data_IF_980282599116
#
_entry.id   IF_980282599116
#
_cell.length_a   1.000
_cell.length_b   1.000
_cell.length_c   1.000
_cell.angle_alpha   90.00
_cell.angle_beta   90.00
_cell.angle_gamma   90.00
#
_symmetry.space_group_name_H-M   'P 1'
#
loop_
_entity.id
_entity.type
_entity.pdbx_description
1 polymer ?
#
# COMPACT_ATOMS: atom_id res chain seq x y z
N UNK A 1 10.70 48.22 52.52
CA UNK A 1 10.11 47.19 52.47
C UNK A 1 9.92 47.19 53.95
N UNK A 2 8.71 47.30 54.25
CA UNK A 2 8.67 47.02 56.05
C UNK A 2 8.94 45.74 56.43
N UNK A 3 9.66 45.93 57.56
CA UNK A 3 9.88 44.43 58.00
C UNK A 3 9.45 43.36 58.52
N UNK A 4 7.93 43.54 58.23
CA UNK A 4 6.71 42.92 58.63
C UNK A 4 5.97 41.85 57.78
N UNK A 5 6.55 43.34 56.38
CA UNK A 5 6.36 42.26 54.89
C UNK A 5 7.03 41.25 54.31
N UNK A 6 8.86 41.73 55.05
CA UNK A 6 9.83 40.87 54.65
C UNK A 6 9.45 38.99 55.55
N UNK A 7 9.09 39.33 56.49
CA UNK A 7 8.91 38.18 57.26
C UNK A 7 7.54 37.78 56.47
N UNK A 8 6.60 37.90 56.13
CA UNK A 8 5.47 37.20 55.59
C UNK A 8 5.46 37.04 53.99
N UNK A 9 6.83 37.88 53.55
CA UNK A 9 6.88 37.37 52.03
C UNK A 9 8.09 35.91 51.94
N UNK A 10 8.69 35.73 52.92
CA UNK A 10 9.60 34.97 53.15
C UNK A 10 9.39 33.75 53.58
N UNK A 11 8.32 33.50 54.67
CA UNK A 11 7.04 32.16 54.65
C UNK A 11 6.70 31.81 53.72
N UNK A 12 5.52 32.73 52.79
CA UNK A 12 5.42 32.56 51.40
C UNK A 12 6.22 31.55 50.40
N UNK A 13 7.39 32.57 50.28
CA UNK A 13 8.48 31.46 49.35
C UNK A 13 8.87 30.76 49.87
N UNK A 14 9.46 30.26 51.57
CA UNK A 14 9.68 28.86 52.05
C UNK A 14 8.83 27.87 51.85
N UNK A 15 7.28 28.57 51.90
CA UNK A 15 6.16 27.54 51.73
C UNK A 15 6.08 26.93 50.65
N UNK A 16 6.41 28.01 49.36
CA UNK A 16 6.07 27.56 47.66
C UNK A 16 7.17 26.97 47.72
N UNK A 17 8.82 26.52 48.12
CA UNK A 17 9.23 26.35 47.70
C UNK A 17 9.25 24.48 48.51
N UNK A 18 9.20 24.49 49.54
CA UNK A 18 8.44 23.56 50.25
C UNK A 18 7.40 22.04 49.65
N UNK A 19 6.33 23.12 48.86
CA UNK A 19 5.52 22.57 48.42
C UNK A 19 5.79 22.59 46.33
N UNK A 20 6.89 22.46 46.13
CA UNK A 20 7.45 22.84 44.85
C UNK A 20 7.06 23.88 43.50
N UNK A 21 6.05 25.10 44.39
CA UNK A 21 5.16 25.97 43.72
C UNK A 21 4.02 25.46 43.24
N UNK A 22 3.42 26.55 42.18
CA UNK A 22 2.42 25.98 41.86
C UNK A 22 2.71 25.62 40.25
N UNK A 23 1.94 24.38 39.35
CA UNK A 23 2.58 24.27 38.43
C UNK A 23 2.25 25.41 37.19
N UNK A 24 3.06 25.17 36.34
CA UNK A 24 2.63 26.64 35.29
C UNK A 24 2.35 25.89 34.36
N UNK A 25 3.34 24.58 34.30
CA UNK A 25 3.06 23.68 32.46
C UNK A 25 2.67 22.70 33.09
N UNK A 26 2.18 21.41 32.41
CA UNK A 26 2.48 19.86 32.35
C UNK A 26 2.48 19.27 30.51
N UNK A 27 3.65 18.54 30.54
CA UNK A 27 3.23 18.49 29.80
C UNK A 27 3.78 16.38 29.86
N UNK A 28 2.86 15.65 28.90
CA UNK A 28 2.99 14.54 28.66
C UNK A 28 3.29 14.02 27.15
N UNK A 29 3.92 12.82 26.99
CA UNK A 29 4.65 12.44 25.95
C UNK A 29 4.44 10.96 25.90
N UNK A 30 3.15 10.13 25.13
CA UNK A 30 3.30 8.99 24.96
C UNK A 30 3.59 8.37 23.81
N UNK A 31 4.46 7.80 23.50
CA UNK A 31 4.68 6.64 22.10
C UNK A 31 4.65 4.97 22.61
N UNK A 32 3.98 4.49 21.27
CA UNK A 32 4.44 3.04 21.03
C UNK A 32 4.46 3.07 19.95
N UNK A 33 5.07 2.34 19.12
CA UNK A 33 5.62 1.72 18.24
C UNK A 33 5.29 0.00 18.06
N UNK A 34 5.01 -0.55 16.77
CA UNK A 34 4.62 -1.92 16.85
C UNK A 34 5.33 -2.10 15.47
N UNK A 35 5.96 -3.16 14.93
CA UNK A 35 6.33 -3.42 14.33
C UNK A 35 5.57 -5.04 13.99
N UNK A 36 4.16 -4.89 13.23
CA UNK A 36 3.95 -6.24 12.82
C UNK A 36 4.62 -7.43 12.20
N UNK A 37 4.91 -8.72 12.68
CA UNK A 37 5.93 -9.40 12.44
C UNK A 37 5.27 -10.63 11.54
N UNK A 38 4.53 -9.75 10.20
CA UNK A 38 3.62 -10.73 9.20
C UNK A 38 4.86 -11.19 8.07
N UNK A 39 6.23 -10.97 8.26
CA UNK A 39 7.27 -11.29 7.80
C UNK A 39 7.89 -12.70 8.18
N UNK A 40 7.55 -12.77 9.49
CA UNK A 40 8.09 -14.33 10.27
C UNK A 40 6.87 -15.81 9.82
N UNK A 41 5.91 -15.00 9.40
CA UNK A 41 4.74 -16.25 8.96
C UNK A 41 5.35 -16.43 7.17
N UNK A 42 4.74 -17.87 6.82
CA UNK A 42 6.24 -18.47 5.54
C UNK A 42 5.39 -18.09 4.67
N UNK A 43 4.53 -17.33 4.15
CA UNK A 43 3.39 -17.13 3.39
C UNK A 43 3.68 -15.58 3.21
N UNK A 44 4.11 -14.93 4.36
CA UNK A 44 3.58 -13.09 3.99
C UNK A 44 5.37 -12.67 4.49
N UNK A 45 6.49 -13.21 4.10
CA UNK A 45 7.45 -12.67 3.89
C UNK A 45 7.85 -11.75 3.23
N UNK A 46 6.94 -11.54 2.32
CA UNK A 46 7.71 -10.69 1.03
C UNK A 46 6.54 -9.00 2.03
N UNK A 47 6.36 -9.22 3.00
CA UNK A 47 5.31 -7.96 3.34
C UNK A 47 5.92 -7.42 4.82
N UNK A 48 6.09 -6.25 5.00
CA UNK A 48 6.76 -5.65 6.27
C UNK A 48 5.70 -4.41 6.53
N UNK A 49 5.20 -4.52 8.04
CA UNK A 49 4.41 -3.60 8.04
C UNK A 49 4.77 -3.05 9.79
N UNK A 50 4.54 -1.70 9.40
CA UNK A 50 4.41 -0.64 11.17
C UNK A 50 3.77 0.14 11.47
N UNK A 51 3.47 -0.04 12.88
CA UNK A 51 2.08 0.82 12.93
C UNK A 51 2.96 1.89 14.48
N UNK A 52 3.21 3.31 14.09
CA UNK A 52 3.61 4.04 15.41
C UNK A 52 2.13 4.81 15.62
N UNK A 53 2.14 5.11 17.01
CA UNK A 53 1.06 5.90 17.34
C UNK A 53 1.77 6.80 18.30
N UNK A 54 1.77 8.24 18.58
CA UNK A 54 2.41 9.40 19.66
C UNK A 54 1.00 10.00 19.71
N UNK A 55 0.99 10.35 21.06
CA UNK A 55 0.45 11.61 21.82
C UNK A 55 1.08 12.30 22.73
N UNK A 56 0.63 13.52 22.52
CA UNK A 56 1.23 14.38 23.76
C UNK A 56 -0.09 15.50 23.96
N UNK A 57 -0.10 14.82 25.37
CA UNK A 57 -1.11 16.09 26.17
C UNK A 57 -0.16 17.40 26.63
N UNK A 58 -0.67 18.56 26.68
CA UNK A 58 -0.16 19.58 26.79
C UNK A 58 -1.72 20.01 28.07
N UNK A 59 -0.77 20.84 29.29
CA UNK A 59 -1.88 21.76 30.26
C UNK A 59 -0.90 22.61 29.97
N UNK A 60 -1.46 23.83 30.65
CA UNK A 60 -0.85 25.11 30.42
C UNK A 60 -1.82 26.06 31.45
N UNK A 61 -1.32 26.71 32.57
CA UNK A 61 -2.19 27.65 33.35
C UNK A 61 -2.42 28.62 32.66
N UNK A 62 -3.70 29.32 33.13
CA UNK A 62 -3.76 30.49 32.30
C UNK A 62 -3.77 32.04 33.27
N UNK A 63 -3.77 32.64 32.89
CA UNK A 63 -3.72 34.23 33.28
C UNK A 63 -5.31 34.36 33.77
N UNK A 64 -4.96 35.34 35.11
CA UNK A 64 -5.99 35.76 35.95
C UNK A 64 -6.15 37.33 35.18
N UNK A 65 -7.31 37.79 35.03
CA UNK A 65 -7.66 39.41 34.82
C UNK A 65 -6.79 40.06 35.93
N UNK A 66 -7.02 41.83 36.03
CA UNK A 66 -6.83 42.47 36.66
C UNK A 66 -8.03 42.87 37.91
N UNK A 67 -8.82 42.20 37.51
CA UNK A 67 -10.07 41.98 38.21
C UNK A 67 -10.39 41.17 39.25
N UNK A 68 -9.14 40.12 38.97
CA UNK A 68 -9.44 39.28 40.04
C UNK A 68 -10.03 37.71 38.83
N UNK A 69 -10.53 37.64 37.99
CA UNK A 69 -11.21 37.11 36.92
C UNK A 69 -10.63 35.90 36.55
N UNK A 70 -10.28 34.59 36.50
CA UNK A 70 -9.88 33.51 36.63
C UNK A 70 -10.37 33.29 34.89
N UNK A 71 -9.57 33.14 33.71
CA UNK A 71 -9.51 33.00 32.67
C UNK A 71 -9.48 31.51 32.27
N UNK A 72 -9.28 30.42 33.25
CA UNK A 72 -9.43 28.94 32.92
C UNK A 72 -8.28 29.19 32.64
N UNK A 73 -7.47 27.48 32.47
CA UNK A 73 -6.04 26.97 31.70
C UNK A 73 -6.38 26.49 30.41
N UNK A 74 -5.55 26.33 29.82
CA UNK A 74 -5.48 26.27 28.58
C UNK A 74 -5.00 24.34 28.66
N UNK A 75 -5.55 23.17 27.80
CA UNK A 75 -5.58 22.03 27.40
C UNK A 75 -5.16 21.54 26.02
N UNK A 76 -4.38 21.07 25.68
CA UNK A 76 -4.27 21.13 24.20
C UNK A 76 -3.95 19.25 24.00
N UNK A 77 -4.25 18.79 23.03
CA UNK A 77 -3.88 17.43 22.91
C UNK A 77 -2.94 17.03 21.31
N UNK A 78 -2.42 16.11 20.59
CA UNK A 78 -2.10 16.06 19.69
C UNK A 78 -2.33 14.27 19.75
N UNK A 79 -2.59 13.96 18.62
CA UNK A 79 -2.12 12.20 18.45
C UNK A 79 -1.80 12.24 17.10
N UNK A 80 -0.93 11.36 16.80
CA UNK A 80 -0.49 11.31 15.24
C UNK A 80 -0.83 9.30 15.17
N UNK A 81 -0.97 9.01 14.03
CA UNK A 81 -1.13 7.53 14.05
C UNK A 81 -0.35 7.09 12.35
N UNK A 82 0.60 6.68 12.78
CA UNK A 82 1.62 6.38 11.12
C UNK A 82 1.34 4.83 11.10
N UNK A 83 1.20 4.63 9.96
CA UNK A 83 0.66 3.15 9.28
C UNK A 83 1.48 3.27 8.07
N UNK A 84 2.86 2.42 8.20
CA UNK A 84 3.52 1.93 7.16
C UNK A 84 3.26 0.73 6.74
N UNK A 85 3.32 0.32 5.64
CA UNK A 85 3.76 -1.30 4.67
C UNK A 85 3.87 -1.34 3.63
N UNK A 86 4.99 -2.12 3.08
CA UNK A 86 6.02 -2.32 2.63
C UNK A 86 5.64 -3.56 2.06
N UNK A 87 5.64 -3.87 0.58
CA UNK A 87 5.14 -5.09 -0.32
C UNK A 87 6.26 -5.57 -1.07
N UNK A 88 7.26 -6.54 -1.31
CA UNK A 88 8.15 -6.90 -1.68
C UNK A 88 7.82 -7.67 -2.86
N UNK A 89 7.13 -7.67 -4.03
CA UNK A 89 6.93 -8.28 -5.01
C UNK A 89 7.53 -9.19 -5.46
N UNK A 90 8.92 -8.96 -5.52
CA UNK A 90 9.88 -9.47 -6.04
C UNK A 90 10.14 -11.52 -4.90
N UNK A 91 9.85 -10.94 -3.71
CA UNK A 91 10.24 -12.15 -2.47
C UNK A 91 8.94 -12.79 -3.25
N UNK A 92 7.55 -12.49 -2.92
CA UNK A 92 6.36 -13.28 -3.82
C UNK A 92 6.50 -13.99 -4.48
N UNK A 93 7.14 -13.14 -5.48
CA UNK A 93 7.19 -14.03 -7.10
C UNK A 93 8.17 -15.01 -6.95
N UNK A 94 9.03 -15.26 -6.05
CA UNK A 94 10.24 -15.99 -5.91
C UNK A 94 9.84 -17.40 -4.93
N UNK A 95 8.63 -17.27 -4.42
CA UNK A 95 8.05 -18.33 -3.79
C UNK A 95 7.05 -19.46 -5.15
N UNK A 96 7.22 -19.05 -6.10
CA UNK A 96 6.66 -19.98 -7.09
C UNK A 96 7.68 -20.46 -8.09
N UNK A 97 8.57 -21.36 -8.45
CA UNK A 97 9.17 -21.75 -9.06
C UNK A 97 9.42 -21.27 -10.69
N UNK A 98 8.08 -21.09 -11.25
CA UNK A 98 8.09 -20.61 -12.47
C UNK A 98 8.79 -19.36 -12.64
N UNK A 99 8.04 -18.38 -11.48
CA UNK A 99 8.04 -16.65 -11.77
C UNK A 99 9.57 -16.67 -11.15
N UNK A 100 10.09 -17.53 -10.24
CA UNK A 100 11.61 -17.21 -9.42
C UNK A 100 12.81 -17.66 -11.21
N UNK A 101 12.32 -18.71 -12.12
CA UNK A 101 13.31 -18.47 -12.93
C UNK A 101 12.98 -17.86 -14.11
N UNK A 102 11.97 -16.98 -14.35
CA UNK A 102 11.53 -15.63 -15.09
C UNK A 102 12.46 -14.99 -14.82
N UNK A 103 11.92 -14.61 -13.43
CA UNK A 103 13.02 -13.22 -12.77
C UNK A 103 14.15 -13.49 -12.96
N UNK A 104 14.96 -14.83 -12.31
CA UNK A 104 16.68 -15.18 -12.87
C UNK A 104 17.13 -14.56 -13.93
N UNK A 105 16.04 -15.39 -15.20
CA UNK A 105 16.65 -14.98 -16.25
C UNK A 105 16.30 -13.51 -17.23
N UNK A 106 15.72 -12.95 -16.40
CA UNK A 106 15.09 -11.10 -16.65
C UNK A 106 16.65 -10.62 -16.18
N UNK A 107 16.53 -11.12 -15.00
CA UNK A 107 18.80 -10.36 -13.98
C UNK A 107 19.77 -10.69 -14.75
N UNK A 108 19.82 -11.89 -15.36
CA UNK A 108 20.86 -12.17 -16.09
C UNK A 108 21.52 -11.69 -17.26
N UNK A 109 22.57 -10.97 -17.07
CA UNK A 109 22.83 -10.05 -18.54
C UNK A 109 23.49 -11.12 -19.23
N UNK A 110 22.87 -10.48 -20.57
CA UNK A 110 23.10 -11.17 -22.24
C UNK A 110 23.92 -10.73 -22.19
N UNK A 111 24.99 -12.15 -21.96
CA UNK A 111 26.42 -12.29 -22.48
C UNK A 111 26.44 -12.02 -23.61
N UNK A 112 26.79 -10.88 -24.13
CA UNK A 112 27.56 -10.26 -25.40
C UNK A 112 28.37 -11.49 -25.92
N UNK A 113 28.08 -12.20 -26.36
CA UNK A 113 28.64 -13.25 -27.30
C UNK A 113 29.68 -12.31 -28.41
N UNK A 114 30.92 -11.88 -27.88
CA UNK A 114 31.97 -11.78 -28.40
C UNK A 114 32.02 -12.56 -29.01
N UNK A 115 31.96 -12.89 -30.69
CA UNK A 115 32.22 -13.30 -31.87
C UNK A 115 33.92 -13.17 -31.90
N UNK A 116 34.73 -13.95 -31.14
CA UNK A 116 36.11 -13.79 -31.09
C UNK A 116 36.11 -14.14 -33.42
N UNK A 117 36.67 -13.20 -33.70
CA UNK A 117 36.99 -13.56 -35.28
C UNK A 117 38.11 -14.37 -35.39
N UNK A 118 37.96 -15.81 -35.56
CA UNK A 118 39.00 -16.79 -35.73
C UNK A 118 38.89 -16.36 -37.26
N UNK A 119 40.47 -16.17 -37.36
CA UNK A 119 41.53 -16.16 -38.49
C UNK A 119 41.65 -17.50 -38.14
N UNK A 120 41.16 -18.42 -38.74
CA UNK A 120 41.42 -19.56 -39.30
C UNK A 120 41.28 -19.82 -40.75
N UNK A 121 42.05 -20.34 -42.21
CA UNK A 121 42.24 -20.44 -43.52
C UNK A 121 41.00 -21.60 -43.75
N UNK A 122 40.29 -21.27 -44.65
CA UNK A 122 39.91 -22.11 -45.07
C UNK A 122 40.55 -23.44 -46.02
N UNK A 123 40.56 -24.66 -46.34
CA UNK A 123 40.73 -25.41 -47.60
C UNK A 123 38.95 -26.18 -48.11
N UNK A 124 39.10 -25.17 -49.71
CA UNK A 124 37.98 -25.91 -50.49
C UNK A 124 38.01 -27.54 -50.74
N UNK A 125 37.34 -28.05 -50.92
CA UNK A 125 36.95 -29.08 -52.04
C UNK A 125 35.03 -29.44 -51.60
N UNK A 126 34.57 -29.19 -53.09
CA UNK A 126 33.37 -29.36 -53.57
C UNK A 126 33.25 -30.84 -53.71
N UNK A 127 32.04 -30.93 -52.89
CA UNK A 127 31.07 -31.83 -54.14
C UNK A 127 29.36 -32.11 -53.38
N UNK A 128 28.97 -31.76 -55.00
CA UNK A 128 27.17 -31.42 -54.87
C UNK A 128 26.80 -32.86 -55.02
N UNK A 129 25.09 -33.52 -54.77
CA UNK A 129 24.73 -34.34 -54.10
C UNK A 129 23.67 -35.04 -55.08
N UNK A 130 23.73 -36.10 -54.92
CA UNK A 130 22.43 -37.13 -55.16
C UNK A 130 21.60 -37.29 -54.58
N UNK A 131 20.11 -36.81 -54.69
CA UNK A 131 19.04 -37.62 -54.15
C UNK A 131 18.99 -38.98 -54.14
N UNK A 132 18.13 -39.38 -53.05
CA UNK A 132 17.32 -40.58 -52.49
C UNK A 132 17.52 -40.62 -51.29
N UNK A 133 16.66 -40.76 -51.23
CA UNK A 133 15.70 -42.02 -49.62
C UNK A 133 15.23 -41.29 -48.50
N UNK A 134 13.99 -40.97 -48.77
CA UNK A 134 12.84 -40.94 -47.43
C UNK A 134 13.01 -42.04 -46.43
N UNK A 135 14.15 -41.64 -45.37
CA UNK A 135 14.06 -42.34 -43.98
C UNK A 135 13.59 -41.46 -43.48
N UNK A 136 12.33 -41.62 -42.09
CA UNK A 136 12.54 -40.86 -41.40
C UNK A 136 13.75 -40.63 -40.38
N UNK A 137 14.08 -39.43 -39.81
CA UNK A 137 15.42 -39.24 -38.72
C UNK A 137 14.95 -40.09 -37.65
N UNK A 138 16.28 -41.33 -37.97
CA UNK A 138 16.63 -41.73 -37.24
C UNK A 138 17.29 -40.88 -35.66
N UNK A 139 16.10 -40.88 -34.98
CA UNK A 139 16.16 -39.91 -33.37
C UNK A 139 17.55 -40.71 -32.72
N UNK A 140 19.02 -39.84 -32.90
CA UNK A 140 20.27 -40.62 -32.94
C UNK A 140 19.94 -40.62 -30.95
N UNK A 141 19.09 -39.73 -29.99
CA UNK A 141 18.69 -40.12 -28.91
C UNK A 141 17.81 -41.02 -28.24
N UNK A 142 17.30 -41.74 -29.13
CA UNK A 142 16.36 -42.73 -28.18
C UNK A 142 17.00 -43.90 -27.51
N UNK A 143 17.20 -44.26 -26.42
CA UNK A 143 17.21 -45.95 -25.84
C UNK A 143 16.36 -46.91 -26.39
N UNK A 144 17.14 -47.80 -27.01
CA UNK A 144 16.08 -48.93 -27.57
C UNK A 144 16.62 -50.75 -26.64
N UNK A 145 15.92 -51.15 -26.18
CA UNK A 145 16.00 -52.03 -25.84
C UNK A 145 14.53 -53.49 -25.85
N UNK A 146 15.17 -54.69 -26.09
CA UNK A 146 14.23 -55.66 -26.37
C UNK A 146 13.68 -55.75 -24.94
N UNK A 147 12.49 -56.46 -24.45
CA UNK A 147 12.06 -56.83 -23.25
C UNK A 147 10.79 -57.81 -23.35
N UNK A 148 11.23 -58.77 -22.77
CA UNK A 148 10.34 -60.02 -22.65
C UNK A 148 9.56 -59.81 -21.07
N UNK A 149 7.98 -59.35 -21.57
CA UNK A 149 7.45 -58.95 -20.15
C UNK A 149 7.13 -60.40 -19.53
N UNK A 150 6.79 -60.69 -18.54
CA UNK A 150 6.04 -61.28 -17.85
C UNK A 150 4.62 -61.21 -17.60
N UNK A 151 3.70 -61.84 -16.57
CA UNK A 151 2.24 -61.07 -15.98
C UNK A 151 2.82 -61.30 -14.61
N UNK A 152 2.55 -59.69 -13.87
CA UNK A 152 2.81 -59.92 -12.12
C UNK A 152 4.68 -59.62 -12.22
N UNK A 153 5.49 -59.08 -13.07
CA UNK A 153 6.85 -59.09 -13.02
C UNK A 153 6.88 -57.95 -13.27
N UNK A 154 7.83 -57.01 -12.36
CA UNK A 154 8.37 -55.66 -12.77
C UNK A 154 10.04 -55.77 -13.84
N UNK A 155 10.15 -55.11 -14.54
CA UNK A 155 11.23 -54.87 -14.79
C UNK A 155 12.34 -53.31 -15.04
N UNK A 156 12.86 -53.63 -14.48
CA UNK A 156 13.83 -52.16 -14.30
C UNK A 156 14.78 -51.90 -15.75
N UNK A 157 14.46 -50.65 -16.12
CA UNK A 157 15.48 -50.55 -17.21
C UNK A 157 16.29 -49.14 -17.14
N UNK A 158 17.64 -49.11 -17.28
CA UNK A 158 18.58 -48.34 -17.06
C UNK A 158 18.41 -47.63 -18.91
N UNK A 159 17.79 -46.48 -18.70
CA UNK A 159 17.81 -45.95 -19.83
C UNK A 159 18.63 -45.00 -20.25
N UNK A 160 19.73 -44.02 -18.52
CA UNK A 160 20.66 -43.27 -18.83
C UNK A 160 20.37 -42.06 -19.36
N UNK A 161 19.00 -41.42 -19.79
CA UNK A 161 18.75 -40.04 -20.37
C UNK A 161 18.99 -39.23 -19.56
N UNK A 162 19.27 -38.92 -18.05
CA UNK A 162 19.57 -37.84 -17.26
C UNK A 162 18.40 -36.94 -17.03
N UNK A 163 16.99 -37.32 -17.29
CA UNK A 163 15.99 -37.07 -17.41
C UNK A 163 14.82 -38.22 -16.66
N UNK A 164 14.01 -37.51 -15.81
CA UNK A 164 12.69 -37.76 -14.97
C UNK A 164 11.26 -37.47 -16.31
N UNK A 165 11.59 -36.43 -17.27
CA UNK A 165 10.70 -36.67 -18.39
C UNK A 165 10.81 -37.40 -19.41
N UNK A 166 10.19 -38.74 -19.77
CA UNK A 166 10.16 -39.37 -20.89
C UNK A 166 9.31 -39.36 -21.39
N UNK A 167 9.54 -40.14 -22.99
CA UNK A 167 8.25 -40.23 -23.79
C UNK A 167 9.18 -42.02 -23.83
N UNK A 168 7.94 -42.77 -23.57
CA UNK A 168 8.40 -43.96 -23.67
C UNK A 168 7.13 -44.98 -24.18
N UNK A 169 7.17 -45.39 -25.40
CA UNK A 169 6.46 -46.09 -26.63
C UNK A 169 7.29 -47.95 -26.54
N UNK A 170 6.50 -48.67 -26.49
CA UNK A 170 6.73 -50.44 -26.71
C UNK A 170 5.70 -50.64 -28.05
N UNK A 171 6.84 -50.98 -28.56
CA UNK A 171 6.24 -52.08 -30.12
C UNK A 171 6.69 -53.50 -29.90
N UNK A 172 5.64 -53.97 -30.13
CA UNK A 172 5.67 -55.59 -30.79
C UNK A 172 6.74 -55.94 -32.10
N UNK A 173 7.07 -57.24 -31.94
CA UNK A 173 7.81 -57.55 -33.12
C UNK A 173 7.37 -57.70 -34.28
N UNK A 174 5.78 -57.52 -34.58
CA UNK A 174 5.07 -57.29 -36.08
C UNK A 174 4.98 -55.83 -35.98
N UNK A 175 5.72 -54.66 -35.41
CA UNK A 175 5.68 -53.29 -35.16
C UNK A 175 4.01 -52.65 -34.67
N UNK A 176 3.86 -53.11 -34.29
CA UNK A 176 1.84 -52.33 -33.73
C UNK A 176 2.50 -51.69 -32.30
N UNK A 177 1.68 -50.69 -32.08
CA UNK A 177 1.94 -50.35 -30.84
C UNK A 177 1.49 -50.89 -29.70
N UNK A 178 2.32 -50.94 -28.43
CA UNK A 178 1.71 -51.88 -27.49
C UNK A 178 1.29 -50.92 -25.93
N UNK A 179 0.33 -50.57 -25.34
CA UNK A 179 0.26 -50.35 -24.47
C UNK A 179 1.10 -50.64 -23.17
N UNK A 180 1.85 -49.80 -22.39
CA UNK A 180 2.77 -50.06 -21.61
C UNK A 180 2.50 -49.66 -20.26
N UNK A 181 3.00 -49.81 -19.24
CA UNK A 181 2.26 -49.70 -18.05
C UNK A 181 4.12 -49.19 -17.00
N UNK A 182 4.85 -48.10 -17.29
CA UNK A 182 5.81 -47.33 -16.26
C UNK A 182 6.14 -46.49 -15.83
N UNK A 183 6.98 -46.74 -14.47
CA UNK A 183 6.85 -46.09 -13.10
C UNK A 183 8.60 -45.08 -13.36
N UNK A 184 8.34 -43.85 -13.81
CA UNK A 184 9.87 -43.53 -13.39
C UNK A 184 10.38 -44.08 -11.82
N UNK A 185 11.87 -44.15 -12.07
CA UNK A 185 12.30 -44.36 -10.13
C UNK A 185 12.90 -43.40 -10.17
N UNK A 186 13.87 -42.73 -11.34
CA UNK A 186 15.30 -42.29 -10.99
C UNK A 186 15.42 -41.21 -12.23
N UNK A 187 16.40 -40.38 -12.69
CA UNK A 187 16.82 -40.04 -13.69
C UNK A 187 17.54 -40.40 -14.95
N UNK A 188 17.70 -41.81 -14.64
CA UNK A 188 18.57 -42.77 -15.37
C UNK A 188 17.29 -44.04 -15.21
N UNK A 189 16.38 -44.64 -14.34
CA UNK A 189 16.26 -46.12 -14.41
C UNK A 189 14.36 -45.63 -14.46
N UNK A 190 13.40 -46.72 -14.93
CA UNK A 190 12.54 -46.44 -15.36
C UNK A 190 11.84 -48.07 -14.65
N UNK A 191 11.08 -48.59 -14.24
CA UNK A 191 10.56 -49.26 -13.99
C UNK A 191 8.90 -50.03 -14.64
N UNK A 192 9.26 -50.99 -15.75
CA UNK A 192 7.47 -51.84 -16.35
C UNK A 192 7.01 -52.52 -15.67
N UNK A 193 6.09 -52.61 -15.73
CA UNK A 193 4.99 -53.52 -15.27
C UNK A 193 3.81 -53.56 -16.24
N UNK A 194 3.80 -55.13 -16.73
CA UNK A 194 2.83 -55.24 -17.44
C UNK A 194 1.96 -56.70 -16.72
N UNK A 195 0.69 -56.81 -17.66
CA UNK A 195 -0.01 -58.27 -17.14
C UNK A 195 -0.09 -59.63 -17.74
N UNK A 196 0.58 -59.19 -19.41
CA UNK A 196 0.54 -60.36 -20.57
C UNK A 196 2.16 -60.41 -20.55
N UNK A 197 2.26 -61.99 -20.76
CA UNK A 197 3.59 -62.26 -21.56
C UNK A 197 3.62 -61.68 -22.98
N UNK A 198 4.45 -60.54 -23.27
CA UNK A 198 4.70 -60.20 -24.75
C UNK A 198 6.25 -59.66 -24.55
N UNK A 199 6.94 -59.93 -26.25
CA UNK A 199 8.43 -59.10 -26.28
C UNK A 199 7.69 -58.00 -26.82
N UNK A 200 8.52 -56.63 -26.39
CA UNK A 200 8.41 -55.69 -26.88
C UNK A 200 9.73 -55.19 -26.91
N UNK A 201 9.79 -54.30 -28.35
CA UNK A 201 10.67 -53.32 -28.05
C UNK A 201 10.34 -52.19 -27.47
N UNK A 202 11.10 -51.67 -26.09
CA UNK A 202 10.95 -50.41 -25.45
C UNK A 202 12.05 -49.63 -25.93
N UNK A 203 11.35 -48.38 -26.48
CA UNK A 203 11.98 -46.94 -27.30
C UNK A 203 11.72 -45.96 -26.13
N UNK A 204 12.97 -45.51 -25.41
CA UNK A 204 12.63 -44.22 -24.34
C UNK A 204 13.27 -43.48 -24.66
N UNK A 205 12.88 -42.13 -25.11
CA UNK A 205 13.46 -40.54 -25.41
C UNK A 205 13.44 -39.36 -24.41
N UNK A 206 14.31 -38.64 -23.82
CA UNK A 206 13.90 -37.37 -23.13
C UNK A 206 12.97 -36.99 -23.49
N UNK A 207 11.90 -35.98 -23.10
CA UNK A 207 11.50 -35.58 -23.68
C UNK A 207 11.92 -34.11 -23.65
N UNK A 208 12.19 -33.30 -24.23
CA UNK A 208 12.42 -31.76 -24.17
C UNK A 208 12.62 -31.24 -23.53
N UNK A 209 13.81 -30.30 -22.74
CA UNK A 209 12.75 -29.28 -21.44
C UNK A 209 11.73 -28.51 -21.91
N UNK A 210 10.80 -28.25 -21.04
CA UNK A 210 9.87 -27.36 -20.91
C UNK A 210 10.02 -26.27 -21.47
N UNK A 211 11.37 -25.81 -21.77
CA UNK A 211 11.47 -24.44 -21.57
C UNK A 211 11.69 -24.34 -23.49
N UNK A 212 11.58 -25.35 -24.04
CA UNK A 212 11.93 -25.77 -25.40
C UNK A 212 10.27 -25.81 -26.05
N UNK A 213 9.88 -25.70 -25.03
CA UNK A 213 8.03 -26.24 -25.47
C UNK A 213 7.33 -24.70 -26.35
N UNK A 214 6.49 -24.80 -27.21
CA UNK A 214 6.35 -23.28 -27.90
C UNK A 214 5.41 -22.15 -26.72
N UNK A 215 4.49 -22.75 -26.26
CA UNK A 215 3.61 -21.94 -25.07
C UNK A 215 4.60 -21.58 -23.73
N UNK A 216 5.86 -22.01 -23.89
CA UNK A 216 6.93 -21.16 -22.49
C UNK A 216 7.47 -19.78 -23.13
N UNK A 217 7.71 -19.92 -24.02
CA UNK A 217 7.98 -18.19 -24.64
C UNK A 217 6.64 -16.92 -24.46
N UNK A 218 5.66 -17.65 -24.45
CA UNK A 218 4.46 -16.70 -24.56
C UNK A 218 4.17 -16.79 -23.31
N UNK A 219 4.22 -17.34 -22.33
CA UNK A 219 3.94 -17.80 -20.75
C UNK A 219 4.78 -16.87 -19.97
N UNK A 220 6.25 -17.02 -20.35
CA UNK A 220 7.26 -15.83 -19.71
C UNK A 220 7.08 -14.72 -20.43
N UNK A 221 6.66 -14.26 -21.33
CA UNK A 221 6.11 -12.82 -21.81
C UNK A 221 4.77 -12.22 -20.97
N UNK A 222 4.25 -13.17 -20.48
CA UNK A 222 2.84 -12.83 -19.79
C UNK A 222 3.37 -12.90 -17.92
N UNK A 223 4.04 -13.70 -17.89
CA UNK A 223 4.11 -13.60 -15.98
C UNK A 223 5.49 -12.65 -16.11
N UNK A 224 6.53 -12.10 -17.10
CA UNK A 224 6.88 -10.93 -17.23
C UNK A 224 5.77 -9.63 -17.13
N UNK A 225 4.60 -9.53 -17.67
CA UNK A 225 4.35 -8.41 -17.74
C UNK A 225 2.96 -8.35 -16.24
N UNK A 226 2.86 -9.74 -15.28
CA UNK A 226 2.44 -9.94 -14.34
C UNK A 226 3.15 -9.26 -13.62
N UNK A 227 4.45 -9.74 -13.24
CA UNK A 227 5.60 -9.62 -12.41
C UNK A 227 6.05 -7.94 -12.82
N UNK A 228 5.48 -7.18 -13.48
CA UNK A 228 6.00 -6.04 -13.79
C UNK A 228 5.96 -4.73 -12.22
N UNK A 229 5.23 -5.20 -11.39
CA UNK A 229 4.82 -4.58 -10.09
C UNK A 229 6.59 -5.10 -9.37
N UNK A 230 7.40 -4.24 -8.74
CA UNK A 230 7.96 -5.23 -8.07
C UNK A 230 8.40 -4.48 -6.25
N UNK A 231 8.01 -3.48 -6.29
CA UNK A 231 7.59 -2.96 -4.66
C UNK A 231 6.39 -1.93 -4.62
N UNK A 232 5.68 -2.28 -3.76
CA UNK A 232 4.18 -1.08 -3.48
C UNK A 232 4.72 -0.86 -1.63
N UNK A 233 4.99 0.27 -1.92
CA UNK A 233 4.85 1.19 -0.37
C UNK A 233 3.65 2.37 0.06
N UNK A 234 3.16 1.62 1.09
CA UNK A 234 1.85 2.25 1.57
C UNK A 234 2.16 3.20 3.05
N UNK A 235 1.99 4.36 2.49
CA UNK A 235 2.29 5.12 3.99
C UNK A 235 0.43 5.64 4.70
N UNK A 236 0.47 5.70 5.35
CA UNK A 236 -0.94 6.24 6.39
C UNK A 236 -0.60 6.96 7.20
N UNK A 237 -0.84 8.39 7.53
CA UNK A 237 -0.90 9.24 8.62
C UNK A 237 -2.16 9.82 9.21
N UNK A 238 -2.66 9.58 10.20
CA UNK A 238 -3.82 10.20 10.89
C UNK A 238 -2.99 11.06 12.31
N UNK A 239 -3.49 12.59 11.65
CA UNK A 239 -3.41 13.66 12.44
C UNK A 239 -4.28 13.87 13.34
N UNK A 240 -4.51 13.93 14.82
CA UNK A 240 -5.64 14.80 15.19
C UNK A 240 -5.38 15.73 16.62
N UNK A 241 -5.47 16.68 16.53
CA UNK A 241 -5.07 17.98 17.43
C UNK A 241 -6.18 18.85 17.71
N UNK A 242 -6.44 18.97 19.29
CA UNK A 242 -7.47 19.91 19.60
C UNK A 242 -6.77 20.54 21.08
N UNK A 243 -6.92 22.05 21.06
CA UNK A 243 -6.42 23.14 21.97
C UNK A 243 -8.22 23.53 22.48
N UNK A 244 -8.34 23.19 23.63
CA UNK A 244 -9.42 24.01 25.00
C UNK A 244 -9.05 24.99 25.94
N UNK A 245 -9.20 26.01 24.76
CA UNK A 245 -8.48 26.81 26.24
C UNK A 245 -10.02 27.29 26.99
N UNK A 246 -9.73 27.57 28.53
CA UNK A 246 -10.97 28.06 29.53
C UNK A 246 -11.09 26.94 30.96
N UNK A 247 -10.23 25.91 30.40
CA UNK A 247 -10.54 24.53 31.50
C UNK A 247 -10.20 24.64 32.56
N UNK A 248 -11.06 25.06 33.65
CA UNK A 248 -10.82 25.06 35.10
C UNK A 248 -10.16 24.09 35.64
N UNK A 249 -9.92 22.89 35.62
CA UNK A 249 -9.39 21.93 36.52
C UNK A 249 -8.00 22.17 36.47
N UNK A 250 -6.88 22.02 37.56
CA UNK A 250 -5.63 22.07 37.36
C UNK A 250 -5.17 20.49 37.67
N UNK A 251 -4.13 21.10 37.43
CA UNK A 251 -2.89 19.55 37.19
C UNK A 251 -2.73 19.19 38.79
N UNK A 252 -3.00 17.69 39.30
CA UNK A 252 -3.08 17.55 40.71
C UNK A 252 -2.39 16.03 41.10
N UNK A 253 -2.22 15.35 40.07
CA UNK A 253 -1.52 14.10 40.01
C UNK A 253 -0.60 14.27 38.92
N UNK A 254 0.62 13.23 38.84
CA UNK A 254 1.66 12.74 37.93
C UNK A 254 1.18 12.45 36.60
N UNK A 255 0.35 12.52 36.17
CA UNK A 255 -0.88 11.95 35.27
C UNK A 255 -1.25 13.35 34.84
N UNK A 256 -1.23 14.10 35.44
CA UNK A 256 -2.26 15.45 34.57
C UNK A 256 -3.71 15.23 35.05
N UNK A 257 -4.31 14.69 35.41
CA UNK A 257 -5.41 13.93 35.16
C UNK A 257 -6.52 14.08 36.70
N UNK A 258 -5.88 14.72 37.63
CA UNK A 258 -6.79 14.07 39.03
C UNK A 258 -6.57 15.97 39.88
N UNK A 259 -7.85 16.42 39.99
CA UNK A 259 -7.90 17.75 40.57
C UNK A 259 -8.82 17.32 42.09
N UNK A 260 -8.63 16.84 43.38
CA UNK A 260 -9.36 16.68 44.39
C UNK A 260 -9.97 15.15 43.89
N UNK A 261 -11.40 15.09 43.79
CA UNK A 261 -12.01 13.84 43.60
C UNK A 261 -12.41 14.18 42.17
N UNK A 262 -12.12 15.01 41.15
CA UNK A 262 -12.08 15.11 39.80
C UNK A 262 -11.41 14.65 38.85
N UNK A 263 -11.49 13.67 38.12
CA UNK A 263 -10.86 13.07 36.81
C UNK A 263 -10.63 14.00 35.84
N UNK A 264 -10.49 14.90 35.20
CA UNK A 264 -10.45 15.51 34.56
C UNK A 264 -9.13 16.10 34.16
N UNK A 265 -8.55 15.86 32.61
CA UNK A 265 -9.44 15.75 31.52
C UNK A 265 -9.94 14.36 31.14
N UNK A 266 -9.50 13.34 31.85
CA UNK A 266 -9.62 12.16 31.75
C UNK A 266 -8.20 11.54 30.74
N UNK A 267 -7.54 9.67 31.16
CA UNK A 267 -7.21 9.27 30.27
C UNK A 267 -7.20 9.63 28.59
N UNK A 268 -8.68 9.16 28.30
CA UNK A 268 -8.58 9.49 26.76
C UNK A 268 -8.54 10.56 26.13
N UNK A 269 -8.15 11.97 27.05
CA UNK A 269 -7.89 13.18 26.06
C UNK A 269 -6.77 12.85 26.39
N UNK A 270 -6.00 12.81 27.82
CA UNK A 270 -4.65 12.81 27.47
C UNK A 270 -3.22 11.67 26.43
N UNK A 271 -4.11 10.50 26.12
CA UNK A 271 -3.73 9.46 24.88
C UNK A 271 -4.35 10.01 23.45
N UNK A 272 -4.72 11.26 23.37
CA UNK A 272 -5.42 11.81 22.30
C UNK A 272 -6.90 10.91 21.49
N UNK A 273 -7.52 10.57 22.25
CA UNK A 273 -8.07 9.15 21.82
C UNK A 273 -10.00 9.71 21.95
N UNK A 274 -9.58 11.29 22.13
CA UNK A 274 -10.92 11.81 22.18
C UNK A 274 -11.46 12.94 20.34
N UNK A 275 -12.35 13.01 20.47
CA UNK A 275 -12.95 13.84 18.82
C UNK A 275 -13.30 15.27 19.61
N UNK A 276 -13.99 15.44 18.19
CA UNK A 276 -14.54 16.75 18.67
C UNK A 276 -15.71 17.21 19.69
N UNK A 277 -16.22 15.88 19.98
CA UNK A 277 -17.67 15.71 21.01
C UNK A 277 -17.28 15.47 22.34
N UNK A 278 -15.86 15.80 22.57
CA UNK A 278 -15.23 16.22 23.91
C UNK A 278 -15.29 17.67 24.14
N UNK A 279 -15.31 18.31 23.46
CA UNK A 279 -16.20 20.12 23.80
C UNK A 279 -17.49 19.82 24.45
N UNK A 280 -17.70 19.64 23.91
CA UNK A 280 -19.30 19.05 24.41
C UNK A 280 -19.16 18.30 25.79
N UNK A 281 -18.82 17.58 26.04
CA UNK A 281 -18.33 16.52 27.07
C UNK A 281 -18.25 17.40 28.45
N UNK A 282 -16.60 18.23 28.25
CA UNK A 282 -16.33 19.42 28.83
C UNK A 282 -16.90 20.73 29.27
N UNK A 283 -18.00 20.86 29.17
CA UNK A 283 -18.95 21.67 28.69
C UNK A 283 -20.27 21.30 30.10
N UNK A 284 -21.26 20.13 29.53
CA UNK A 284 -21.48 19.47 30.46
C UNK A 284 -21.08 18.97 31.61
N UNK A 285 -19.60 18.32 31.89
CA UNK A 285 -19.02 18.85 33.28
C UNK A 285 -18.97 19.70 34.04
N UNK A 286 -19.08 20.70 33.03
CA UNK A 286 -18.82 22.00 33.99
C UNK A 286 -17.52 22.35 34.09
N UNK A 287 -16.41 21.69 33.45
CA UNK A 287 -14.51 22.01 33.07
C UNK A 287 -14.21 23.33 32.37
N UNK A 288 -15.26 23.96 32.11
CA UNK A 288 -15.06 24.82 31.07
C UNK A 288 -15.55 26.87 31.59
N UNK A 289 -15.00 27.19 32.00
CA UNK A 289 -14.59 28.67 32.25
C UNK A 289 -16.25 29.58 31.25
N UNK A 290 -17.12 29.37 31.49
CA UNK A 290 -18.04 30.41 30.78
C UNK A 290 -18.08 31.39 30.87
N UNK A 291 -17.25 32.76 30.10
CA UNK A 291 -16.98 33.98 30.79
C UNK A 291 -16.58 34.61 29.18
N UNK A 292 -17.70 35.62 28.88
CA UNK A 292 -17.95 36.87 27.93
C UNK A 292 -16.20 37.02 27.41
N UNK A 293 -15.23 36.59 28.82
CA UNK A 293 -13.71 37.44 28.66
C UNK A 293 -13.04 36.84 27.69
N UNK A 294 -13.67 35.38 27.63
CA UNK A 294 -12.31 34.32 27.00
C UNK A 294 -12.73 34.62 25.23
N UNK A 295 -12.30 35.09 24.89
CA UNK A 295 -12.04 35.40 23.33
C UNK A 295 -11.68 34.19 21.89
N UNK A 296 -10.67 33.02 22.78
CA UNK A 296 -10.27 31.78 22.16
C UNK A 296 -11.49 30.64 22.09
N UNK A 297 -12.01 30.23 20.76
CA UNK A 297 -12.74 29.22 21.18
C UNK A 297 -11.45 28.15 20.82
N UNK A 298 -12.26 27.08 21.28
CA UNK A 298 -11.89 25.77 21.26
C UNK A 298 -11.55 25.58 19.66
N UNK A 299 -10.38 24.92 19.31
CA UNK A 299 -9.78 24.46 17.96
C UNK A 299 -9.77 23.16 17.82
N UNK A 300 -10.07 22.27 16.87
CA UNK A 300 -9.51 20.61 16.49
C UNK A 300 -9.05 21.06 14.74
N UNK A 301 -8.12 20.74 14.53
CA UNK A 301 -7.86 19.92 13.62
C UNK A 301 -6.83 18.70 13.40
N UNK A 302 -7.59 18.42 12.16
CA UNK A 302 -7.50 17.16 11.70
C UNK A 302 -6.76 16.51 10.46
N UNK A 303 -5.75 15.79 9.98
CA UNK A 303 -5.12 15.73 8.50
C UNK A 303 -4.84 14.37 8.70
N UNK A 304 -5.81 14.01 7.28
CA UNK A 304 -5.17 12.53 7.02
C UNK A 304 -4.33 12.85 5.87
N UNK A 305 -3.46 11.68 5.74
CA UNK A 305 -2.45 11.68 4.42
C UNK A 305 -2.44 10.16 4.29
N UNK A 306 -2.42 9.77 2.80
CA UNK A 306 -1.90 8.63 2.45
C UNK A 306 -1.06 8.44 1.39
N UNK A 307 -0.43 8.23 1.40
CA UNK A 307 1.08 8.06 0.19
C UNK A 307 0.69 6.48 -0.27
N UNK A 308 1.14 6.43 -1.53
CA UNK A 308 1.50 5.00 -1.94
C UNK A 308 2.01 5.11 -3.19
N UNK A 309 3.35 4.39 -3.20
CA UNK A 309 4.80 4.12 -3.97
C UNK A 309 4.56 3.34 -4.69
N UNK A 310 4.49 2.65 -5.92
CA UNK A 310 4.74 1.74 -7.13
C UNK A 310 5.75 1.88 -7.59
N UNK A 311 6.83 0.60 -7.59
CA UNK A 311 8.08 0.69 -8.82
C UNK A 311 7.89 -0.47 -9.44
N UNK A 312 7.80 0.07 -10.98
CA UNK A 312 7.24 -0.81 -12.01
C UNK A 312 8.68 -0.94 -12.75
N UNK A 313 8.85 -2.67 -13.09
CA UNK A 313 9.77 -2.95 -14.18
C UNK A 313 9.67 -3.02 -14.95
N UNK A 314 9.23 -2.68 -16.22
CA UNK A 314 8.23 -3.22 -17.52
C UNK A 314 9.90 -3.86 -18.56
N UNK A 315 10.96 -3.22 -18.50
CA UNK A 315 11.82 -3.77 -19.25
C UNK A 315 13.51 -3.86 -18.27
N UNK A 316 14.26 -4.57 -18.69
CA UNK A 316 15.58 -4.57 -18.13
C UNK A 316 15.91 -3.03 -17.64
N UNK A 317 16.05 -2.85 -16.80
CA UNK A 317 17.02 -1.63 -16.81
C UNK A 317 16.27 -0.11 -16.78
N UNK A 318 15.01 -0.28 -17.05
CA UNK A 318 13.60 0.62 -17.72
C UNK A 318 13.18 0.19 -16.19
N UNK A 319 13.07 1.49 -15.04
CA UNK A 319 12.10 1.86 -13.98
C UNK A 319 11.51 2.66 -13.90
N UNK A 320 10.35 2.71 -13.31
CA UNK A 320 8.85 3.77 -13.43
C UNK A 320 8.60 3.25 -12.25
N UNK A 321 8.73 4.95 -11.76
CA UNK A 321 8.43 5.11 -9.94
C UNK A 321 6.79 5.86 -10.36
N UNK A 322 6.07 4.99 -9.52
CA UNK A 322 4.33 5.95 -9.67
C UNK A 322 4.45 6.28 -8.16
N UNK A 323 3.90 7.37 -8.18
CA UNK A 323 3.48 8.32 -6.45
C UNK A 323 2.64 8.78 -6.88
N UNK A 324 1.37 8.58 -5.55
CA UNK A 324 0.02 8.71 -5.70
C UNK A 324 0.24 9.44 -4.04
N UNK A 325 -0.71 10.33 -3.85
CA UNK A 325 -0.72 10.80 -2.55
C UNK A 325 -2.15 11.80 -2.32
N UNK A 326 -3.05 11.53 -1.47
CA UNK A 326 -3.80 12.31 -0.64
C UNK A 326 -4.05 12.96 0.31
N UNK A 327 -3.91 14.44 0.63
CA UNK A 327 -3.97 14.60 1.95
C UNK A 327 -5.57 15.75 1.83
N UNK A 328 -5.90 15.19 3.54
CA UNK A 328 -7.21 15.98 3.54
C UNK A 328 -6.85 16.34 5.02
N UNK A 329 -6.95 17.88 5.20
CA UNK A 329 -6.93 18.52 6.30
C UNK A 329 -8.44 19.22 6.94
N UNK A 330 -8.95 19.50 7.91
CA UNK A 330 -9.78 19.30 8.58
C UNK A 330 -9.56 20.97 9.98
N UNK A 331 -9.92 21.44 9.56
CA UNK A 331 -9.97 22.84 10.91
C UNK A 331 -11.39 23.40 11.37
N UNK A 332 -11.56 22.83 12.71
CA UNK A 332 -13.12 23.76 13.17
C UNK A 332 -12.96 24.34 14.05
N UNK A 333 -13.30 25.30 14.27
CA UNK A 333 -13.40 26.56 15.79
C UNK A 333 -14.58 26.56 15.89
N UNK A 334 -14.59 25.94 17.47
CA UNK A 334 -16.07 25.71 18.17
C UNK A 334 -16.32 26.72 19.42
N UNK A 335 -17.15 28.23 19.18
CA UNK A 335 -17.33 28.93 20.13
C UNK A 335 -18.49 28.44 21.21
N UNK A 336 -17.90 27.48 22.33
CA UNK A 336 -18.34 26.41 23.42
C UNK A 336 -19.23 27.61 24.50
N UNK A 337 -18.83 28.79 24.22
CA UNK A 337 -19.58 30.10 25.11
C UNK A 337 -20.73 30.37 24.63
N UNK A 338 -21.07 30.11 23.85
CA UNK A 338 -22.95 30.70 23.07
C UNK A 338 -23.57 29.29 22.66
N UNK A 339 -24.74 29.80 23.21
CA UNK A 339 -25.49 28.44 23.06
C UNK A 339 -25.51 27.91 21.93
N UNK A 340 -25.96 26.28 22.09
CA UNK A 340 -26.00 25.63 20.80
C UNK A 340 -24.20 25.35 19.69
N UNK A 341 -23.31 26.08 20.38
CA UNK A 341 -22.07 26.08 20.16
C UNK A 341 -21.54 26.30 18.35
N UNK A 342 -22.06 27.63 17.88
CA UNK A 342 -21.23 27.69 16.66
C UNK A 342 -19.64 27.69 16.55
N UNK A 343 -19.87 26.81 15.13
CA UNK A 343 -18.75 25.73 14.78
C UNK A 343 -18.40 26.45 13.08
N UNK A 344 -17.42 27.08 13.03
CA UNK A 344 -16.90 27.97 11.90
C UNK A 344 -15.49 26.31 11.44
N UNK A 345 -15.97 25.86 10.01
CA UNK A 345 -15.11 25.05 9.88
C UNK A 345 -14.23 25.36 8.13
N UNK A 346 -12.94 24.76 8.35
CA UNK A 346 -12.74 25.14 6.84
C UNK A 346 -12.18 24.18 6.65
N UNK A 347 -11.36 23.65 5.87
CA UNK A 347 -10.55 22.32 4.98
C UNK A 347 -9.65 22.41 3.96
N UNK A 348 -8.22 21.78 3.93
CA UNK A 348 -7.75 21.57 2.53
C UNK A 348 -8.14 20.55 1.96
N UNK A 349 -8.42 19.62 0.63
CA UNK A 349 -7.99 18.82 -0.32
C UNK A 349 -7.18 18.71 -1.06
N UNK A 350 -6.14 17.60 -1.74
CA UNK A 350 -4.85 17.78 -2.44
C UNK A 350 -4.91 15.87 -2.54
N UNK A 351 -4.87 15.49 -4.09
CA UNK A 351 -5.13 14.44 -4.47
C UNK A 351 -4.03 14.38 -5.86
N UNK A 352 -3.32 13.60 -5.70
CA UNK A 352 -2.81 12.72 -7.37
C UNK A 352 -3.96 12.14 -7.78
N UNK A 353 -4.25 12.78 -9.16
CA UNK A 353 -5.25 12.57 -10.18
C UNK A 353 -4.56 12.89 -11.44
N UNK A 354 -5.10 11.11 -12.46
CA UNK A 354 -4.71 11.65 -13.97
C UNK A 354 -6.17 11.62 -14.76
N UNK A 355 -6.02 12.22 -15.13
CA UNK A 355 -7.26 12.90 -16.49
C UNK A 355 -7.15 12.80 -17.40
N UNK A 356 -6.61 11.38 -18.10
CA UNK A 356 -6.48 11.26 -19.41
C UNK A 356 -7.33 10.98 -20.12
N UNK A 357 -8.62 10.94 -20.08
CA UNK A 357 -9.56 11.26 -20.37
C UNK A 357 -10.07 12.84 -20.84
N UNK A 358 -9.42 13.58 -20.12
CA UNK A 358 -9.29 15.01 -20.61
C UNK A 358 -8.16 15.59 -21.27
N UNK A 359 -6.71 14.81 -20.74
CA UNK A 359 -5.41 15.43 -21.28
C UNK A 359 -5.81 15.54 -23.07
N UNK A 360 -6.61 14.93 -23.60
CA UNK A 360 -6.58 14.92 -25.23
C UNK A 360 -7.74 15.96 -25.79
N UNK A 361 -8.09 16.53 -24.83
CA UNK A 361 -9.57 17.45 -25.19
C UNK A 361 -9.18 18.67 -25.88
N UNK A 362 -9.36 18.64 -26.87
CA UNK A 362 -9.40 19.95 -28.07
C UNK A 362 -9.66 21.18 -27.14
N UNK A 363 -8.91 22.18 -27.09
CA UNK A 363 -8.74 23.15 -26.66
C UNK A 363 -9.54 24.11 -27.60
N UNK A 364 -10.67 24.58 -27.39
CA UNK A 364 -11.29 25.77 -28.54
C UNK A 364 -10.45 26.81 -29.25
N UNK A 365 -10.55 28.24 -29.78
CA UNK A 365 -9.67 28.76 -30.27
C UNK A 365 -10.20 30.37 -29.85
N UNK A 366 -9.68 31.22 -30.01
CA UNK A 366 -10.11 32.95 -29.02
C UNK A 366 -11.70 32.96 -29.60
N UNK A 367 -12.29 32.74 -31.24
CA UNK A 367 -13.42 33.13 -31.81
C UNK A 367 -14.53 32.46 -31.71
N UNK A 368 -14.14 30.98 -31.17
CA UNK A 368 -15.26 30.02 -30.43
C UNK A 368 -15.60 30.31 -28.50
N UNK A 369 -14.45 31.59 -28.19
CA UNK A 369 -15.00 31.76 -26.64
C UNK A 369 -13.71 30.41 -25.73
N UNK A 370 -13.15 29.92 -26.39
CA UNK A 370 -12.39 28.85 -25.72
C UNK A 370 -13.51 27.58 -25.02
N UNK A 371 -13.92 27.22 -25.75
CA UNK A 371 -15.28 25.85 -24.74
C UNK A 371 -14.31 24.48 -24.45
N UNK A 372 -14.65 24.26 -23.18
CA UNK A 372 -14.43 22.92 -22.84
C UNK A 372 -15.08 22.81 -22.17
N UNK A 373 -15.72 21.18 -22.82
CA UNK A 373 -16.56 19.80 -23.65
C UNK A 373 -16.61 19.52 -22.01
N UNK A 374 -15.30 19.40 -20.84
CA UNK A 374 -15.25 19.00 -20.02
C UNK A 374 -15.38 19.67 -18.62
N UNK A 375 -15.21 20.93 -19.01
CA UNK A 375 -15.93 22.08 -17.92
C UNK A 375 -17.62 22.18 -18.10
N UNK A 376 -17.83 22.45 -18.65
CA UNK A 376 -19.17 22.20 -19.51
C UNK A 376 -20.09 21.10 -18.64
N UNK A 377 -19.67 20.02 -18.72
CA UNK A 377 -20.11 18.66 -17.97
C UNK A 377 -19.77 18.75 -16.56
N UNK A 378 -18.71 19.52 -16.00
CA UNK A 378 -18.66 19.51 -14.47
C UNK A 378 -19.80 20.53 -14.16
N UNK A 379 -20.15 21.34 -14.82
CA UNK A 379 -21.30 22.16 -14.72
C UNK A 379 -22.27 21.87 -14.57
N UNK A 380 -22.14 20.78 -15.34
CA UNK A 380 -23.99 20.03 -15.94
C UNK A 380 -24.03 19.48 -14.20
N UNK A 381 -23.21 18.59 -13.77
CA UNK A 381 -22.78 17.79 -12.72
C UNK A 381 -23.46 18.51 -11.28
N UNK A 382 -22.89 19.26 -10.96
CA UNK A 382 -23.33 20.58 -9.73
C UNK A 382 -24.56 20.43 -9.17
N UNK A 383 -25.59 20.74 -9.99
CA UNK A 383 -27.14 20.14 -9.47
C UNK A 383 -26.85 18.66 -8.88
N UNK A 384 -26.83 17.51 -9.61
CA UNK A 384 -26.98 16.41 -9.08
C UNK A 384 -25.81 15.87 -7.59
N UNK A 385 -24.65 16.94 -7.84
CA UNK A 385 -23.82 16.43 -6.47
C UNK A 385 -24.47 17.41 -5.60
N UNK A 386 -25.16 18.77 -5.81
CA UNK A 386 -25.63 19.43 -4.41
C UNK A 386 -26.66 18.86 -4.07
N UNK A 387 -27.57 18.26 -4.60
CA UNK A 387 -28.91 17.41 -4.32
C UNK A 387 -27.99 16.12 -3.21
N UNK A 388 -27.15 15.25 -3.83
CA UNK A 388 -26.23 14.45 -3.08
C UNK A 388 -25.63 14.91 -2.02
N UNK A 389 -25.20 16.00 -1.85
CA UNK A 389 -24.43 16.34 -0.90
C UNK A 389 -25.83 16.81 0.59
N UNK A 390 -26.81 17.81 -0.08
CA UNK A 390 -27.96 17.64 0.95
C UNK A 390 -28.56 16.58 1.21
N UNK A 391 -28.71 15.44 0.96
CA UNK A 391 -28.71 14.07 1.18
C UNK A 391 -27.97 13.67 2.23
N UNK A 392 -26.82 13.83 2.34
CA UNK A 392 -25.84 12.87 2.49
C UNK A 392 -25.12 13.28 3.84
N UNK A 393 -25.62 14.83 4.14
CA UNK A 393 -25.24 15.17 5.08
C UNK A 393 -26.41 15.86 5.84
N UNK A 394 -27.57 15.40 5.61
CA UNK A 394 -28.81 15.87 6.30
C UNK A 394 -29.45 17.10 6.07
N UNK A 395 -28.38 17.83 5.78
CA UNK A 395 -28.77 19.53 5.90
C UNK A 395 -29.42 20.27 4.05
N UNK A 396 -30.07 21.47 4.39
CA UNK A 396 -30.44 22.35 3.40
C UNK A 396 -29.43 23.35 2.80
N UNK A 397 -28.41 23.66 3.82
CA UNK A 397 -27.56 24.77 4.20
C UNK A 397 -26.74 24.56 2.99
N UNK A 398 -26.20 23.72 2.38
CA UNK A 398 -25.24 23.40 1.68
C UNK A 398 -25.17 24.07 0.39
N UNK A 399 -24.48 24.84 0.22
CA UNK A 399 -24.03 25.91 -0.97
C UNK A 399 -23.68 24.89 -1.89
N UNK A 400 -24.31 25.36 -3.27
CA UNK A 400 -23.99 24.31 -4.81
C UNK A 400 -22.28 24.37 -4.96
N UNK A 401 -21.72 25.85 -4.57
CA UNK A 401 -20.70 26.23 -4.81
C UNK A 401 -19.33 25.76 -3.81
N UNK A 402 -20.14 24.71 -2.92
CA UNK A 402 -19.28 24.34 -1.95
C UNK A 402 -18.45 23.16 -1.70
N UNK A 403 -17.00 22.76 -1.33
CA UNK A 403 -16.14 22.07 -1.40
C UNK A 403 -16.70 20.95 -1.27
N UNK A 404 -17.91 20.55 -0.79
CA UNK A 404 -18.87 19.63 -0.56
C UNK A 404 -19.53 18.86 -2.01
N UNK A 405 -19.64 19.76 -2.73
CA UNK A 405 -20.78 19.68 -3.95
C UNK A 405 -18.89 19.64 -5.20
N UNK A 406 -18.53 20.52 -4.88
CA UNK A 406 -17.45 21.10 -6.07
C UNK A 406 -16.43 19.71 -6.30
N UNK A 407 -15.59 19.49 -5.05
CA UNK A 407 -14.86 18.15 -4.90
C UNK A 407 -15.05 16.78 -6.04
N UNK A 408 -16.45 16.07 -5.03
CA UNK A 408 -16.90 15.10 -6.21
C UNK A 408 -16.88 15.41 -7.56
N UNK A 409 -17.79 16.63 -7.70
CA UNK A 409 -18.33 16.72 -9.24
C UNK A 409 -17.07 16.74 -9.97
N UNK A 410 -16.38 17.65 -9.87
CA UNK A 410 -14.87 17.75 -10.69
C UNK A 410 -14.05 16.58 -10.50
N UNK A 411 -13.97 15.46 -9.61
CA UNK A 411 -13.21 14.30 -9.72
C UNK A 411 -14.07 13.11 -10.39
N UNK A 412 -15.57 13.29 -10.37
CA UNK A 412 -15.99 12.67 -11.37
C UNK A 412 -16.30 12.67 -12.70
N UNK A 413 -16.08 13.97 -13.37
CA UNK A 413 -16.01 14.62 -14.52
C UNK A 413 -14.70 14.73 -15.52
N UNK A 414 -14.05 14.87 -14.35
CA UNK A 414 -12.09 14.88 -14.79
C UNK A 414 -11.66 13.66 -14.74
N UNK A 415 -11.94 12.60 -13.76
CA UNK A 415 -11.18 11.29 -13.78
C UNK A 415 -12.05 10.24 -14.65
N UNK A 416 -13.19 10.96 -15.35
CA UNK A 416 -14.31 9.87 -16.00
C UNK A 416 -14.76 8.89 -15.61
N UNK A 417 -15.02 8.48 -14.17
CA UNK A 417 -15.17 7.48 -13.04
C UNK A 417 -16.57 7.35 -13.28
N UNK A 418 -17.66 8.52 -13.91
CA UNK A 418 -18.94 8.22 -14.36
C UNK A 418 -20.34 7.65 -13.10
N UNK A 419 -19.45 7.23 -11.80
CA UNK A 419 -20.29 6.80 -11.16
C UNK A 419 -20.80 7.99 -9.92
N UNK A 420 -20.74 9.26 -10.02
CA UNK A 420 -21.28 10.17 -9.44
C UNK A 420 -22.03 9.68 -8.11
N UNK A 421 -20.46 9.00 -7.17
CA UNK A 421 -20.82 9.04 -5.58
C UNK A 421 -19.89 10.04 -4.97
N UNK A 422 -20.54 10.43 -4.04
CA UNK A 422 -20.11 10.84 -2.40
C UNK A 422 -18.95 10.21 -1.93
N UNK A 423 -18.93 9.54 -2.35
CA UNK A 423 -18.09 8.69 -1.39
C UNK A 423 -16.48 8.94 -1.41
N UNK A 424 -16.32 9.84 -0.85
CA UNK A 424 -14.90 10.09 -0.20
C UNK A 424 -13.16 9.58 -0.13
N UNK A 425 -14.04 8.08 -0.16
CA UNK A 425 -12.87 6.93 -0.43
C UNK A 425 -12.81 6.74 -1.98
N UNK A 426 -12.05 7.56 -2.32
CA UNK A 426 -11.77 7.13 -3.99
C UNK A 426 -11.24 5.56 -3.89
N UNK A 427 -12.15 4.68 -5.03
CA UNK A 427 -11.32 3.48 -4.99
C UNK A 427 -9.94 3.39 -5.83
N UNK A 428 -9.01 2.49 -5.06
CA UNK A 428 -7.74 2.51 -5.46
C UNK A 428 -7.69 2.73 -6.82
N UNK A 429 -8.19 2.26 -7.41
CA UNK A 429 -8.38 3.17 -9.16
C UNK A 429 -8.56 4.20 -9.23
N UNK A 430 -8.80 4.94 -8.76
CA UNK A 430 -8.83 6.50 -8.75
C UNK A 430 -7.46 7.36 -8.10
N UNK A 431 -7.03 6.51 -7.00
CA UNK A 431 -5.35 7.05 -6.88
C UNK A 431 -4.53 6.58 -8.24
N UNK A 432 -4.04 7.67 -9.40
CA UNK A 432 -3.36 7.27 -10.01
C UNK A 432 -2.24 8.08 -10.08
N UNK A 433 -0.65 7.51 -10.44
CA UNK A 433 0.44 8.28 -9.59
C UNK A 433 0.82 9.03 -10.35
N UNK A 434 1.68 10.14 -9.91
CA UNK A 434 2.62 10.81 -10.65
C UNK A 434 3.88 10.14 -11.10
N UNK A 435 4.38 10.50 -12.37
CA UNK A 435 5.04 9.55 -13.21
C UNK A 435 6.53 9.90 -13.03
N UNK A 436 7.66 8.99 -12.62
CA UNK A 436 8.76 9.64 -12.94
C UNK A 436 9.61 7.86 -13.56
N UNK A 437 9.97 8.66 -15.14
CA UNK A 437 10.50 7.22 -15.65
C UNK A 437 11.98 7.49 -15.66
N UNK A 438 13.02 6.02 -15.20
CA UNK A 438 14.36 6.68 -15.00
C UNK A 438 15.10 5.03 -16.20
N UNK A 439 15.92 5.39 -17.10
CA UNK A 439 15.85 4.61 -17.80
C UNK A 439 17.74 4.74 -17.86
N UNK A 440 18.34 3.47 -17.37
CA UNK A 440 19.86 3.10 -17.39
C UNK A 440 20.21 2.47 -18.34
N UNK A 441 20.95 2.80 -19.54
CA UNK A 441 21.46 2.24 -20.77
C UNK A 441 22.92 2.04 -20.78
#
# INVERSE_FOLDING_TARGET
>A
LYPDHYTAWKDSVWQSIKHFGRPLDYRQTFTASYQVPLNKLPIFDWVTSSAKYDATYNWVRGTALNDGTELGNTISNNRQLNLNGTFNMETLYNHFPFLKKVNERFRKPIAKTVKQPNNAKKPTTANKPTKEDTALPKNKNAFQQELRLQPDTTVTVSHNKRSKRLIVTARTKDGRAYPIRYKVVDQNKLVVRNLDTVTVKLTVTAKPPVENEWWYKPAQSVARLLMLVRSVDIKYRNQYAMSLPGFSPNVGDMLGQRTGSVMAPGLGFAFGMTGDSYVQKAVDNGWLVMADSIATPAATNQTNDLQVRATLEPARDLKIDLNASRTESRSRSIQYMYGGMPTTQSGTFNMTTISISSAFERMGDANSGYPSAVFERFCDALPRFHQQAMAHYGTQDIKQYSAAVMIPAFLDTYTGSGRGSLDFMPSLARLLPNWSVRYNG
#
